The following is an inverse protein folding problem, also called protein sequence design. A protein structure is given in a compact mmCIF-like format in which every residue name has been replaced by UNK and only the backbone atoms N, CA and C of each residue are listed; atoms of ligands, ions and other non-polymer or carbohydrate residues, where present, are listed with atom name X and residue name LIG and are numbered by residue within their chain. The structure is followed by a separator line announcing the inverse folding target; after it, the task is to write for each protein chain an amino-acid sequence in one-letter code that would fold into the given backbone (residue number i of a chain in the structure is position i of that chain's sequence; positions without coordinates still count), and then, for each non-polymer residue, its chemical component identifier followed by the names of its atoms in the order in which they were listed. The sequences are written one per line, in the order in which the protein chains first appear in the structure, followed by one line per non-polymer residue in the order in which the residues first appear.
data_IF_995018559304
#
_entry.id   IF_995018559304
#
_cell.length_a   1.000
_cell.length_b   1.000
_cell.length_c   1.000
_cell.angle_alpha   90.00
_cell.angle_beta   90.00
_cell.angle_gamma   90.00
#
_symmetry.space_group_name_H-M   'P 1'
#
loop_
_entity.id
_entity.type
_entity.pdbx_description
1 polymer ?
#
# COMPACT_ATOMS: atom_id res chain seq x y z
N UNK A 1 20.28 -11.56 -61.51
CA UNK A 1 19.70 -10.22 -60.65
C UNK A 1 18.04 -10.81 -60.51
N UNK A 2 17.89 -10.86 -59.33
CA UNK A 2 16.48 -11.73 -58.87
C UNK A 2 16.55 -10.39 -57.84
N UNK A 3 15.29 -9.29 -58.11
CA UNK A 3 14.72 -8.38 -56.83
C UNK A 3 13.82 -8.88 -55.98
N UNK A 4 14.45 -8.52 -54.33
CA UNK A 4 14.08 -9.10 -53.42
C UNK A 4 12.54 -8.11 -53.24
N UNK A 5 11.57 -8.92 -52.72
CA UNK A 5 10.11 -8.14 -52.15
C UNK A 5 10.39 -8.36 -50.66
N UNK A 6 10.60 -7.13 -50.86
CA UNK A 6 10.18 -6.63 -48.79
C UNK A 6 9.07 -6.35 -48.24
N UNK A 7 8.60 -7.29 -47.52
CA UNK A 7 7.21 -7.82 -46.49
C UNK A 7 6.69 -6.14 -46.32
N UNK A 8 5.25 -5.68 -46.08
CA UNK A 8 4.77 -4.69 -45.47
C UNK A 8 4.97 -4.67 -44.33
N UNK A 9 5.73 -3.67 -43.35
CA UNK A 9 5.78 -3.82 -42.11
C UNK A 9 3.82 -3.53 -41.59
N UNK A 10 3.55 -4.59 -40.33
CA UNK A 10 2.90 -4.73 -40.01
C UNK A 10 3.04 -3.74 -38.76
N UNK A 11 1.73 -2.80 -38.42
CA UNK A 11 2.12 -1.97 -37.70
C UNK A 11 1.63 -2.93 -35.98
N UNK A 12 2.55 -2.92 -35.38
CA UNK A 12 2.02 -3.45 -34.22
C UNK A 12 0.88 -2.82 -33.73
N UNK A 13 -0.64 -3.84 -32.68
CA UNK A 13 -1.21 -3.64 -32.19
C UNK A 13 -0.92 -1.83 -31.39
N UNK A 14 -2.19 -1.23 -31.72
CA UNK A 14 -1.80 -0.01 -30.53
C UNK A 14 -1.93 -0.75 -28.90
N UNK A 15 -0.88 -0.52 -28.20
CA UNK A 15 -1.34 -1.05 -27.37
C UNK A 15 -2.38 0.01 -25.96
N UNK A 16 -3.91 -0.32 -26.27
CA UNK A 16 -4.92 0.15 -26.02
C UNK A 16 -4.54 -0.20 -24.27
N UNK A 17 -3.93 0.70 -23.58
CA UNK A 17 -3.83 1.10 -22.06
C UNK A 17 -5.31 1.97 -21.49
N UNK A 18 -6.39 1.07 -21.98
CA UNK A 18 -7.44 2.03 -21.59
C UNK A 18 -7.89 1.46 -20.20
N UNK A 19 -6.95 1.89 -19.18
CA UNK A 19 -7.24 1.88 -17.73
C UNK A 19 -8.59 2.29 -17.74
N UNK A 20 -9.20 3.37 -18.19
CA UNK A 20 -10.48 3.84 -18.01
C UNK A 20 -11.72 2.97 -18.74
N UNK A 21 -11.38 2.32 -19.50
CA UNK A 21 -12.42 1.18 -20.04
C UNK A 21 -12.85 0.01 -18.98
N UNK A 22 -11.86 -0.48 -18.33
CA UNK A 22 -11.76 -1.34 -17.23
C UNK A 22 -12.55 -0.72 -15.44
N UNK A 23 -12.59 0.87 -15.88
CA UNK A 23 -13.54 1.32 -14.53
C UNK A 23 -14.36 1.39 -14.53
N UNK A 24 -14.86 0.02 -14.68
CA UNK A 24 -16.07 -0.90 -14.62
C UNK A 24 -16.58 -0.90 -12.76
N UNK A 25 -17.60 0.01 -12.31
CA UNK A 25 -18.70 -0.08 -11.42
C UNK A 25 -18.25 0.07 -9.78
N UNK A 26 -17.31 0.93 -9.89
CA UNK A 26 -16.93 1.35 -8.48
C UNK A 26 -16.36 2.53 -8.45
N UNK A 27 -17.03 3.67 -9.07
CA UNK A 27 -15.93 5.19 -9.48
C UNK A 27 -16.56 5.84 -7.31
N UNK A 28 -15.17 6.10 -6.99
CA UNK A 28 -15.51 6.76 -5.67
C UNK A 28 -16.37 8.17 -5.76
N UNK A 29 -17.07 8.73 -5.22
CA UNK A 29 -18.43 9.96 -5.08
C UNK A 29 -17.28 11.12 -5.50
N UNK A 30 -16.36 10.84 -4.83
CA UNK A 30 -15.42 11.98 -4.49
C UNK A 30 -15.77 13.44 -4.27
N UNK A 31 -17.04 12.95 -2.84
CA UNK A 31 -17.81 14.25 -2.17
C UNK A 31 -17.05 15.64 -2.16
N UNK A 32 -16.04 15.47 -1.39
CA UNK A 32 -15.29 16.20 -0.84
C UNK A 32 -14.72 17.36 -2.28
N UNK A 33 -14.27 16.98 -3.35
CA UNK A 33 -13.81 17.48 -4.60
C UNK A 33 -15.52 18.62 -4.66
N UNK A 34 -15.42 19.97 -4.80
CA UNK A 34 -15.73 21.05 -4.97
C UNK A 34 -16.88 20.51 -6.30
N UNK A 35 -16.19 20.07 -7.27
CA UNK A 35 -17.12 20.11 -8.39
C UNK A 35 -18.11 19.06 -8.64
N UNK A 36 -17.68 18.07 -7.48
CA UNK A 36 -18.47 16.53 -7.33
C UNK A 36 -19.33 17.00 -6.18
N UNK A 37 -19.67 18.29 -5.21
CA UNK A 37 -19.99 18.48 -4.41
C UNK A 37 -21.38 19.42 -5.20
N UNK A 38 -21.30 20.13 -6.26
CA UNK A 38 -22.40 20.18 -6.97
C UNK A 38 -23.69 19.46 -7.98
N UNK A 39 -25.10 19.74 -7.40
CA UNK A 39 -25.94 18.45 -8.12
C UNK A 39 -25.28 18.37 -9.93
N UNK A 40 -25.95 17.26 -9.82
CA UNK A 40 -25.62 16.67 -11.01
C UNK A 40 -26.03 17.40 -12.44
N UNK A 41 -26.87 18.13 -12.60
CA UNK A 41 -27.58 18.85 -13.34
C UNK A 41 -26.62 20.30 -13.64
N UNK A 42 -25.98 20.74 -12.62
CA UNK A 42 -25.44 21.73 -12.50
C UNK A 42 -23.73 21.11 -13.19
N UNK A 43 -23.70 19.96 -12.59
CA UNK A 43 -22.35 19.65 -13.27
C UNK A 43 -22.51 19.15 -14.80
N UNK A 44 -23.30 18.36 -15.16
CA UNK A 44 -23.79 18.53 -16.89
C UNK A 44 -23.33 19.64 -17.59
N UNK A 45 -24.20 20.69 -17.07
CA UNK A 45 -24.15 22.11 -17.73
C UNK A 45 -22.36 22.37 -17.71
N UNK A 46 -22.06 22.33 -16.86
CA UNK A 46 -20.13 22.65 -16.64
C UNK A 46 -20.00 22.35 -17.88
N UNK A 47 -20.19 20.65 -17.74
CA UNK A 47 -19.49 19.94 -19.01
C UNK A 47 -19.86 19.95 -20.63
N UNK A 48 -21.38 20.39 -20.43
CA UNK A 48 -21.51 20.78 -21.87
C UNK A 48 -21.32 22.12 -22.51
N UNK A 49 -21.37 22.92 -21.31
CA UNK A 49 -20.83 24.25 -21.91
C UNK A 49 -19.12 24.07 -21.60
N UNK A 50 -18.13 23.88 -21.49
CA UNK A 50 -17.03 23.28 -21.60
C UNK A 50 -16.43 22.55 -22.74
N UNK A 51 -17.30 21.77 -23.23
CA UNK A 51 -17.18 20.96 -24.55
C UNK A 51 -18.10 21.43 -25.69
N UNK A 52 -18.95 22.65 -25.59
CA UNK A 52 -19.53 23.13 -26.43
C UNK A 52 -18.72 24.01 -27.93
N UNK A 53 -19.30 23.12 -28.98
CA UNK A 53 -18.40 24.03 -29.70
C UNK A 53 -18.91 25.36 -29.83
N UNK A 54 -17.68 26.21 -30.75
CA UNK A 54 -17.47 27.57 -30.64
C UNK A 54 -16.90 28.12 -31.98
N UNK A 55 -17.12 29.38 -32.67
CA UNK A 55 -16.42 29.87 -33.83
C UNK A 55 -14.53 30.08 -33.05
N UNK A 56 -13.80 29.53 -34.12
CA UNK A 56 -12.47 29.72 -33.66
C UNK A 56 -11.97 30.85 -34.75
N UNK A 57 -12.14 32.25 -33.79
CA UNK A 57 -11.58 33.63 -34.50
C UNK A 57 -10.82 33.79 -35.03
N UNK A 58 -9.39 32.84 -34.58
CA UNK A 58 -8.20 32.34 -34.94
C UNK A 58 -8.12 32.07 -36.43
N UNK A 59 -9.30 31.23 -37.19
CA UNK A 59 -9.42 30.45 -38.42
C UNK A 59 -10.19 30.84 -38.90
N UNK A 60 -10.21 31.71 -39.83
CA UNK A 60 -10.88 32.38 -41.17
C UNK A 60 -11.00 31.62 -41.94
N UNK A 61 -12.35 31.26 -42.49
CA UNK A 61 -12.08 30.58 -44.13
C UNK A 61 -11.36 31.88 -45.17
N UNK A 62 -10.82 31.56 -46.24
CA UNK A 62 -10.11 32.51 -47.05
C UNK A 62 -11.71 32.82 -47.77
N UNK A 63 -11.55 34.30 -47.90
CA UNK A 63 -12.81 34.97 -48.56
C UNK A 63 -13.14 34.67 -49.72
N UNK A 64 -12.27 33.71 -50.86
CA UNK A 64 -12.52 33.47 -52.49
C UNK A 64 -12.41 32.05 -52.06
N UNK A 65 -13.02 31.36 -50.93
CA UNK A 65 -12.98 29.68 -50.27
C UNK A 65 -14.29 29.07 -50.97
N UNK A 66 -14.82 28.14 -51.80
CA UNK A 66 -15.77 27.62 -51.75
C UNK A 66 -16.38 27.53 -50.39
N UNK A 67 -15.90 27.46 -49.07
CA UNK A 67 -16.33 27.37 -47.76
C UNK A 67 -16.58 28.35 -47.24
N UNK A 68 -16.59 29.27 -47.83
CA UNK A 68 -16.18 30.77 -47.14
C UNK A 68 -18.19 31.00 -47.02
N UNK A 69 -18.46 31.28 -45.79
CA UNK A 69 -19.91 31.64 -44.98
C UNK A 69 -20.12 33.09 -44.43
N UNK A 70 -21.40 33.88 -44.59
CA UNK A 70 -21.45 35.09 -44.32
C UNK A 70 -21.76 35.10 -42.71
N UNK A 71 -21.35 36.27 -42.30
CA UNK A 71 -21.82 35.83 -40.51
C UNK A 71 -23.39 35.80 -40.66
N UNK A 72 -23.17 35.07 -39.04
CA UNK A 72 -22.42 34.72 -38.03
C UNK A 72 -20.77 33.91 -38.51
N UNK A 73 -21.07 32.75 -39.08
CA UNK A 73 -20.37 31.70 -39.53
C UNK A 73 -19.14 31.80 -40.33
N UNK A 74 -17.86 32.86 -39.68
CA UNK A 74 -17.21 32.98 -40.63
C UNK A 74 -16.08 32.48 -40.61
N UNK A 75 -15.81 31.93 -39.32
CA UNK A 75 -14.86 31.00 -38.90
C UNK A 75 -15.05 29.55 -38.83
N UNK A 76 -13.82 28.71 -38.27
CA UNK A 76 -13.76 26.98 -38.37
C UNK A 76 -14.33 27.10 -37.20
N UNK A 77 -14.98 25.88 -36.86
CA UNK A 77 -15.31 25.40 -35.35
C UNK A 77 -14.86 25.01 -34.67
N UNK A 78 -14.80 24.57 -33.45
CA UNK A 78 -13.67 23.61 -32.79
C UNK A 78 -14.58 23.35 -31.54
N UNK A 79 -14.20 22.04 -30.86
CA UNK A 79 -14.43 22.07 -30.33
C UNK A 79 -13.57 21.73 -29.03
N UNK A 80 -13.38 22.53 -27.67
CA UNK A 80 -12.70 22.35 -26.45
C UNK A 80 -12.62 20.99 -25.94
N UNK A 81 -11.58 20.22 -26.01
CA UNK A 81 -11.49 18.80 -25.14
C UNK A 81 -10.13 18.76 -23.63
N UNK A 82 -10.01 20.32 -23.89
CA UNK A 82 -8.29 20.82 -23.36
C UNK A 82 -8.79 20.30 -21.82
N UNK A 83 -9.77 20.41 -20.92
CA UNK A 83 -10.08 20.11 -20.05
C UNK A 83 -9.89 18.55 -19.72
N UNK A 84 -10.70 17.37 -20.62
CA UNK A 84 -10.57 16.08 -20.47
C UNK A 84 -9.13 15.89 -21.11
N UNK A 85 -8.14 16.02 -21.94
CA UNK A 85 -7.07 15.82 -22.21
C UNK A 85 -5.98 16.12 -21.44
N UNK A 86 -6.18 17.57 -20.37
CA UNK A 86 -6.09 17.68 -19.21
C UNK A 86 -5.71 16.74 -17.92
N UNK A 87 -6.84 15.92 -17.69
CA UNK A 87 -7.32 15.54 -17.01
C UNK A 87 -6.53 14.00 -17.00
N UNK A 88 -6.81 13.71 -18.04
CA UNK A 88 -6.68 12.29 -18.34
C UNK A 88 -4.82 12.14 -18.26
N UNK A 89 -4.19 13.18 -19.38
CA UNK A 89 -2.69 13.48 -18.93
C UNK A 89 -1.90 13.50 -17.65
N UNK A 90 -2.77 14.41 -16.87
CA UNK A 90 -2.39 13.95 -15.42
C UNK A 90 -2.98 12.75 -14.75
N UNK A 91 -3.40 12.13 -14.68
CA UNK A 91 -4.04 11.04 -14.39
C UNK A 91 -2.60 9.81 -15.33
N UNK A 92 -2.32 10.05 -16.41
CA UNK A 92 -1.71 8.82 -16.99
C UNK A 92 -0.21 9.29 -16.03
N UNK A 93 0.16 10.36 -16.09
CA UNK A 93 1.25 10.63 -15.70
C UNK A 93 1.55 10.59 -14.02
N UNK A 94 0.13 10.34 -12.96
CA UNK A 94 0.59 10.73 -11.56
C UNK A 94 -0.34 9.08 -11.17
N UNK A 95 -0.55 8.31 -11.85
CA UNK A 95 -1.75 7.03 -11.51
C UNK A 95 -0.82 5.91 -10.34
N UNK A 96 0.29 6.36 -10.89
CA UNK A 96 1.71 5.17 -9.70
C UNK A 96 1.99 5.53 -8.43
N UNK A 97 2.21 7.32 -8.82
CA UNK A 97 3.06 8.07 -7.74
C UNK A 97 2.34 7.79 -6.11
N UNK A 98 1.34 7.43 -6.17
CA UNK A 98 0.40 7.24 -4.90
C UNK A 98 0.84 6.27 -4.07
N UNK A 99 1.03 4.71 -5.35
CA UNK A 99 1.58 3.65 -4.67
C UNK A 99 3.34 3.45 -4.93
N UNK A 100 4.10 4.47 -5.41
CA UNK A 100 5.36 4.47 -5.84
C UNK A 100 6.05 5.37 -4.03
N UNK A 101 5.03 6.35 -3.59
CA UNK A 101 5.69 7.45 -2.34
C UNK A 101 5.34 6.64 -1.68
N UNK A 102 4.46 5.86 -1.23
CA UNK A 102 3.87 5.54 0.54
C UNK A 102 3.92 3.84 -0.04
N UNK A 103 4.27 3.67 1.63
CA UNK A 103 4.19 2.96 2.18
C UNK A 103 2.60 1.65 2.10
N UNK A 104 2.83 0.54 1.42
CA UNK A 104 2.01 -0.53 1.48
C UNK A 104 1.62 -0.88 2.87
N UNK A 105 0.92 -1.10 3.67
CA UNK A 105 0.52 -1.36 5.28
C UNK A 105 -0.26 -2.63 5.16
N UNK A 106 0.20 -3.44 5.70
CA UNK A 106 -0.84 -4.65 6.03
C UNK A 106 -0.92 -4.85 7.45
N UNK A 107 -1.56 -5.76 8.10
CA UNK A 107 -1.84 -6.29 9.15
C UNK A 107 -2.04 -7.56 8.96
N UNK A 108 -1.70 -8.19 9.83
CA UNK A 108 -1.85 -10.01 10.10
C UNK A 108 -3.20 -9.89 10.94
N UNK A 109 -3.72 -10.29 10.21
CA UNK A 109 -5.42 -10.93 10.86
C UNK A 109 -5.71 -12.49 11.08
N UNK A 110 -5.01 -12.84 11.86
CA UNK A 110 -4.43 -14.25 12.26
C UNK A 110 -6.02 -14.37 13.36
N UNK A 111 -7.13 -15.08 13.01
CA UNK A 111 -7.53 -15.91 13.82
C UNK A 111 -9.67 -15.57 13.94
N UNK A 112 -10.16 -15.92 14.26
CA UNK A 112 -11.76 -15.30 14.35
C UNK A 112 -11.87 -14.20 15.28
N UNK A 113 -10.54 -14.18 16.05
CA UNK A 113 -10.77 -12.46 16.51
C UNK A 113 -10.73 -11.09 16.05
N UNK A 114 -10.78 -11.40 14.42
CA UNK A 114 -10.99 -10.05 13.47
C UNK A 114 -12.57 -9.38 13.58
N UNK A 115 -13.85 -10.39 13.61
CA UNK A 115 -14.98 -10.00 14.39
C UNK A 115 -15.03 -9.22 15.26
N UNK A 116 -13.38 -9.64 16.52
CA UNK A 116 -13.47 -9.22 17.96
C UNK A 116 -12.12 -7.82 17.67
N UNK A 117 -11.77 -7.28 17.09
CA UNK A 117 -10.59 -6.38 17.44
C UNK A 117 -10.47 -4.91 16.33
N UNK A 118 -11.25 -4.92 16.15
CA UNK A 118 -12.05 -3.59 15.52
C UNK A 118 -11.06 -2.64 14.89
N UNK A 119 -9.86 -3.32 14.21
CA UNK A 119 -9.30 -2.74 13.31
C UNK A 119 -10.00 -1.47 11.85
N UNK A 120 -8.78 -0.04 12.48
CA UNK A 120 -9.23 0.58 11.09
C UNK A 120 -10.09 0.06 10.19
N UNK A 121 -10.94 0.62 9.24
CA UNK A 121 -11.87 -0.23 8.21
C UNK A 121 -10.96 -0.60 6.69
N UNK A 122 -10.07 -1.00 7.21
CA UNK A 122 -8.65 -1.41 5.68
C UNK A 122 -9.14 -2.95 5.63
N UNK A 123 -9.78 -2.93 4.46
CA UNK A 123 -9.77 -4.42 3.49
C UNK A 123 -8.99 -4.77 3.20
N UNK A 124 -7.56 -4.69 3.57
CA UNK A 124 -5.73 -4.78 3.61
C UNK A 124 -5.22 -5.89 4.54
N UNK A 125 -6.13 -7.05 4.97
CA UNK A 125 -6.09 -8.36 5.85
C UNK A 125 -5.12 -9.41 5.52
N UNK A 126 -4.08 -10.05 5.86
CA UNK A 126 -2.94 -10.69 5.26
C UNK A 126 -4.05 -12.36 5.26
N UNK A 127 -4.84 -12.29 4.66
CA UNK A 127 -6.39 -13.46 4.71
C UNK A 127 -5.29 -14.18 3.31
N UNK A 128 -6.03 -15.73 3.36
CA UNK A 128 -5.58 -16.84 2.07
C UNK A 128 -4.85 -16.40 0.88
N UNK A 129 -5.47 -15.19 0.13
CA UNK A 129 -5.24 -14.75 -0.82
C UNK A 129 -4.40 -13.43 -1.32
N UNK A 130 -3.37 -13.20 -0.96
CA UNK A 130 -3.11 -12.09 -1.04
C UNK A 130 -2.80 -11.41 -2.61
N UNK A 131 -2.78 -12.06 -3.48
CA UNK A 131 -3.32 -11.56 -4.41
C UNK A 131 -3.92 -10.83 -5.08
N UNK A 132 -5.45 -11.18 -3.98
CA UNK A 132 -6.49 -10.55 -4.44
C UNK A 132 -6.31 -8.51 -4.21
N UNK A 133 -5.51 -8.17 -3.03
CA UNK A 133 -5.14 -7.29 -2.60
C UNK A 133 -4.81 -6.30 -4.00
N UNK A 134 -3.77 -7.63 -4.84
CA UNK A 134 -3.52 -6.31 -6.03
C UNK A 134 -3.99 -6.74 -7.41
N UNK A 135 -5.17 -7.59 -7.51
CA UNK A 135 -5.89 -7.53 -8.58
C UNK A 135 -6.79 -6.05 -9.50
N UNK A 136 -6.92 -5.48 -8.62
CA UNK A 136 -7.29 -4.07 -9.70
C UNK A 136 -6.55 -3.58 -9.96
N UNK A 137 -5.19 -3.48 -9.57
CA UNK A 137 -4.03 -2.61 -9.71
C UNK A 137 -3.47 -3.23 -11.66
N UNK A 138 -3.32 -2.45 -12.32
CA UNK A 138 -2.42 -2.53 -13.24
C UNK A 138 -1.00 -3.12 -12.90
N UNK A 139 -0.25 -3.41 -14.46
CA UNK A 139 1.08 -3.84 -14.02
C UNK A 139 2.37 -2.69 -13.79
N UNK A 140 2.07 -1.84 -14.01
CA UNK A 140 2.70 -0.55 -13.71
C UNK A 140 2.67 0.02 -12.45
N UNK A 141 1.38 0.30 -12.01
CA UNK A 141 0.53 -0.03 -10.55
C UNK A 141 1.37 -0.98 -9.78
N UNK A 142 1.43 -2.29 -10.15
CA UNK A 142 1.78 -3.04 -9.10
C UNK A 142 3.32 -2.68 -9.44
N UNK A 143 4.21 -2.80 -9.95
CA UNK A 143 5.56 -2.52 -10.16
C UNK A 143 5.87 -1.39 -9.31
N UNK A 144 5.24 -0.51 -9.31
CA UNK A 144 5.69 0.98 -8.34
C UNK A 144 5.50 0.65 -7.18
N UNK A 145 4.81 -0.61 -6.40
CA UNK A 145 4.87 -0.69 -4.97
C UNK A 145 6.26 -1.67 -4.70
N UNK A 146 7.07 -0.60 -4.05
CA UNK A 146 8.57 -0.64 -3.54
C UNK A 146 8.34 -0.64 -2.08
N UNK A 147 7.65 -0.32 -1.81
CA UNK A 147 7.46 0.24 -0.21
C UNK A 147 6.54 -0.89 0.42
N UNK A 148 6.57 -1.99 1.36
CA UNK A 148 5.99 -2.84 2.02
C UNK A 148 6.08 -2.44 3.54
N UNK A 149 5.09 -2.54 4.38
CA UNK A 149 5.00 -2.71 6.07
C UNK A 149 3.91 -3.39 6.43
N UNK A 150 4.68 -4.47 7.12
CA UNK A 150 3.76 -5.51 7.86
C UNK A 150 3.24 -5.22 9.55
N UNK A 151 2.71 -5.14 9.71
CA UNK A 151 2.59 -5.56 10.98
C UNK A 151 1.75 -6.99 11.70
N UNK A 152 2.46 -7.51 12.14
CA UNK A 152 2.42 -9.61 12.52
C UNK A 152 2.75 -9.54 13.69
N UNK A 153 1.47 -10.80 14.12
CA UNK A 153 2.35 -11.81 15.64
C UNK A 153 3.75 -12.92 14.72
N UNK A 154 4.39 -12.73 16.12
CA UNK A 154 5.73 -13.63 15.92
C UNK A 154 4.92 -15.40 15.27
N UNK A 155 3.94 -15.89 15.44
CA UNK A 155 3.26 -16.79 14.94
C UNK A 155 3.05 -17.01 13.62
N UNK A 156 2.54 -15.54 12.87
CA UNK A 156 2.49 -15.09 11.43
C UNK A 156 3.84 -15.37 10.77
N UNK A 157 4.51 -14.65 11.46
CA UNK A 157 5.63 -14.81 10.68
C UNK A 157 6.25 -16.20 9.94
N UNK A 158 6.07 -17.46 11.02
CA UNK A 158 6.62 -18.38 10.72
C UNK A 158 5.31 -19.68 10.30
N UNK A 159 4.16 -18.77 9.50
CA UNK A 159 3.31 -19.67 8.90
C UNK A 159 3.32 -19.52 7.79
N UNK A 160 2.61 -20.57 6.69
CA UNK A 160 2.63 -20.93 5.22
C UNK A 160 2.02 -19.21 4.98
N UNK A 161 1.28 -18.31 5.11
CA UNK A 161 1.06 -17.43 4.84
C UNK A 161 1.50 -15.97 4.53
N UNK A 162 2.69 -16.30 5.63
CA UNK A 162 4.01 -15.78 5.49
C UNK A 162 5.13 -15.72 4.41
N UNK A 163 5.39 -17.48 4.23
CA UNK A 163 6.07 -17.50 3.07
C UNK A 163 5.13 -17.23 1.57
N UNK A 164 3.83 -17.19 1.41
CA UNK A 164 2.75 -17.03 0.46
C UNK A 164 3.12 -15.60 -0.18
N UNK A 165 3.66 -14.83 1.07
CA UNK A 165 3.37 -13.05 1.10
C UNK A 165 4.98 -13.04 0.18
N UNK A 166 5.91 -13.98 0.46
CA UNK A 166 7.81 -13.96 0.21
C UNK A 166 7.32 -14.12 -1.19
N UNK A 167 6.50 -15.52 -1.90
CA UNK A 167 6.40 -15.65 -3.18
C UNK A 167 5.55 -14.99 -4.14
N UNK A 168 4.86 -13.82 -3.78
CA UNK A 168 3.82 -13.06 -4.28
C UNK A 168 4.65 -12.37 -5.79
N UNK A 169 3.93 -12.66 -6.71
CA UNK A 169 5.08 -12.63 -8.02
C UNK A 169 4.25 -11.14 -8.27
N UNK A 170 3.47 -10.78 -8.00
CA UNK A 170 2.12 -9.79 -8.21
C UNK A 170 3.21 -8.02 -7.99
N UNK A 171 3.57 -7.97 -6.73
CA UNK A 171 4.66 -6.89 -5.85
C UNK A 171 6.73 -7.45 -5.97
N UNK A 172 6.93 -6.59 -6.10
CA UNK A 172 8.75 -6.53 -6.53
C UNK A 172 9.22 -5.52 -5.41
N UNK A 173 8.47 -5.65 -4.03
CA UNK A 173 9.51 -4.39 -2.98
C UNK A 173 10.45 -4.66 -2.69
N UNK A 174 11.50 -3.40 -2.87
CA UNK A 174 12.55 -2.97 -2.70
C UNK A 174 12.96 -2.93 -0.81
N UNK A 175 12.19 -2.30 -0.10
CA UNK A 175 11.98 -1.96 1.19
C UNK A 175 10.84 -2.72 1.74
N UNK A 176 11.04 -3.59 2.90
CA UNK A 176 10.01 -4.21 3.87
C UNK A 176 10.59 -4.16 5.16
N UNK A 177 9.36 -3.43 5.85
CA UNK A 177 9.31 -3.62 6.90
C UNK A 177 8.48 -4.02 8.02
N UNK A 178 8.85 -4.63 8.68
CA UNK A 178 7.92 -6.00 10.07
C UNK A 178 7.94 -5.59 10.86
N UNK A 179 6.88 -5.30 11.73
CA UNK A 179 6.84 -4.43 12.41
C UNK A 179 5.77 -5.70 14.07
N UNK A 180 6.57 -5.96 14.93
CA UNK A 180 5.89 -6.96 16.09
C UNK A 180 5.69 -6.01 17.45
N UNK A 181 4.28 -6.21 17.55
CA UNK A 181 3.84 -5.05 18.45
C UNK A 181 4.14 -5.93 20.09
N UNK A 182 3.66 -4.80 21.53
CA UNK A 182 3.76 -5.46 22.35
C UNK A 182 2.64 -6.92 22.33
N UNK A 183 1.36 -6.84 21.96
CA UNK A 183 0.14 -7.54 21.51
C UNK A 183 0.80 -8.37 21.12
N UNK A 184 1.62 -8.45 20.27
CA UNK A 184 1.66 -9.54 18.98
C UNK A 184 2.29 -10.53 19.54
N UNK A 185 3.28 -10.88 20.65
CA UNK A 185 4.36 -11.37 21.44
C UNK A 185 3.49 -13.21 21.93
N UNK A 186 2.01 -12.95 21.94
CA UNK A 186 1.56 -14.14 22.77
C UNK A 186 0.71 -13.92 23.97
N UNK A 187 -0.74 -13.70 23.68
CA UNK A 187 -1.39 -13.69 25.09
C UNK A 187 -1.50 -14.83 26.19
N UNK A 188 -0.96 -15.88 25.39
CA UNK A 188 -1.60 -17.18 26.65
C UNK A 188 -0.30 -17.64 27.05
N UNK A 189 0.97 -18.09 26.29
CA UNK A 189 2.10 -18.57 26.59
C UNK A 189 3.10 -17.24 26.93
N UNK A 190 3.18 -16.80 28.63
CA UNK A 190 3.82 -16.02 29.33
C UNK A 190 4.95 -15.15 28.49
N UNK A 191 4.57 -14.48 27.43
CA UNK A 191 5.27 -13.14 26.83
C UNK A 191 6.52 -13.32 26.94
N UNK A 192 6.76 -14.81 26.22
CA UNK A 192 8.19 -15.08 26.10
C UNK A 192 8.63 -14.35 24.87
N UNK A 193 9.25 -12.92 24.85
CA UNK A 193 9.84 -12.77 23.64
C UNK A 193 10.86 -13.22 22.94
N UNK A 194 10.88 -14.42 22.22
CA UNK A 194 11.88 -15.07 21.37
C UNK A 194 11.02 -14.91 19.92
N UNK A 195 12.26 -15.09 18.90
CA UNK A 195 11.58 -15.31 17.57
C UNK A 195 12.37 -16.18 16.69
N UNK A 196 12.11 -17.68 16.28
CA UNK A 196 12.47 -18.26 15.48
C UNK A 196 13.10 -17.76 14.06
N UNK A 197 14.24 -18.31 13.30
CA UNK A 197 14.90 -17.89 12.22
C UNK A 197 14.16 -18.02 11.24
N UNK A 198 13.64 -19.19 11.04
CA UNK A 198 13.02 -19.86 9.87
C UNK A 198 12.79 -19.38 8.89
N UNK A 199 12.00 -17.88 9.37
CA UNK A 199 11.20 -17.59 8.48
C UNK A 199 11.89 -16.85 7.70
N UNK A 200 13.12 -16.48 7.65
CA UNK A 200 14.07 -15.44 7.11
C UNK A 200 14.55 -16.30 5.72
N UNK A 201 14.41 -17.61 5.78
CA UNK A 201 14.67 -18.25 4.50
C UNK A 201 13.88 -18.00 3.45
N UNK A 202 12.65 -17.24 3.92
CA UNK A 202 11.79 -16.99 2.81
C UNK A 202 11.92 -15.89 1.69
N UNK A 203 12.97 -14.68 2.72
CA UNK A 203 13.13 -14.03 2.07
C UNK A 203 14.12 -14.51 0.46
N UNK A 204 14.59 -15.29 0.17
CA UNK A 204 14.89 -16.34 -0.96
C UNK A 204 13.82 -15.94 -2.11
N UNK A 205 12.87 -15.50 -1.94
CA UNK A 205 11.36 -15.53 -2.83
C UNK A 205 11.36 -13.90 -3.24
N UNK A 206 11.78 -13.71 -2.46
CA UNK A 206 11.35 -11.42 -2.27
C UNK A 206 12.66 -11.28 -3.71
N UNK A 207 12.46 -11.48 -4.99
CA UNK A 207 13.67 -11.16 -6.08
C UNK A 207 14.14 -9.74 -5.76
N UNK A 208 13.37 -8.31 -5.48
CA UNK A 208 14.20 -6.92 -5.68
C UNK A 208 14.26 -6.40 -3.93
N UNK A 209 14.47 -7.36 -2.74
CA UNK A 209 14.41 -6.86 -1.90
C UNK A 209 16.13 -6.41 -1.44
N UNK A 210 15.94 -4.87 -1.00
CA UNK A 210 17.40 -4.01 -0.70
C UNK A 210 17.29 -3.78 0.87
N UNK A 211 16.35 -3.75 1.14
CA UNK A 211 16.36 -3.33 2.45
C UNK A 211 15.47 -4.18 3.56
N UNK A 212 15.54 -4.61 4.41
CA UNK A 212 14.36 -5.34 5.53
C UNK A 212 14.99 -4.60 6.90
N UNK A 213 13.67 -4.63 7.57
CA UNK A 213 13.91 -3.72 8.60
C UNK A 213 12.23 -4.82 9.84
N UNK A 214 13.25 -5.09 11.01
CA UNK A 214 12.67 -5.86 12.00
C UNK A 214 12.28 -4.89 13.15
N UNK A 215 11.29 -4.11 13.15
CA UNK A 215 11.08 -3.07 14.50
C UNK A 215 10.04 -4.57 15.47
N UNK A 216 10.80 -4.07 16.47
CA UNK A 216 10.18 -5.48 17.07
C UNK A 216 10.29 -3.93 18.88
N UNK A 217 8.68 -4.26 19.61
CA UNK A 217 8.21 -3.51 20.54
C UNK A 217 7.73 -4.21 21.73
N UNK A 218 8.28 -3.89 22.91
CA UNK A 218 7.48 -4.45 23.87
C UNK A 218 7.70 -3.21 25.13
N UNK A 219 7.19 -3.68 26.67
CA UNK A 219 6.98 -3.23 27.58
C UNK A 219 8.31 -2.88 28.29
N UNK A 220 9.10 -2.05 29.48
CA UNK A 220 10.41 -1.74 29.18
C UNK A 220 10.28 -3.33 30.38
N UNK A 221 9.99 -3.56 30.89
CA UNK A 221 10.13 -4.58 32.17
C UNK A 221 10.68 -6.11 31.24
N UNK A 222 10.06 -6.29 29.99
CA UNK A 222 10.67 -7.34 28.93
C UNK A 222 11.82 -6.84 28.13
N UNK A 223 12.18 -5.67 28.43
CA UNK A 223 14.00 -5.16 27.82
C UNK A 223 14.86 -6.27 27.76
N UNK A 224 15.01 -7.12 28.54
CA UNK A 224 16.14 -7.98 28.52
C UNK A 224 15.68 -9.12 27.68
N UNK A 225 14.94 -9.34 27.45
CA UNK A 225 14.43 -10.57 26.61
C UNK A 225 14.65 -10.48 25.06
N UNK A 226 14.28 -8.86 24.89
CA UNK A 226 14.19 -8.82 23.78
C UNK A 226 15.29 -8.31 23.38
N UNK A 227 16.45 -7.97 24.09
CA UNK A 227 17.72 -7.40 23.76
C UNK A 227 18.59 -9.07 23.57
N UNK A 228 18.17 -10.25 24.26
CA UNK A 228 18.44 -11.04 24.07
C UNK A 228 18.16 -11.85 22.42
N UNK A 229 17.32 -11.00 22.14
CA UNK A 229 16.39 -11.81 21.00
C UNK A 229 17.54 -10.95 19.57
N UNK A 230 17.65 -9.68 20.15
CA UNK A 230 17.98 -8.81 18.99
C UNK A 230 19.93 -9.52 18.88
N UNK A 231 19.91 -9.78 20.14
CA UNK A 231 21.73 -10.25 19.59
C UNK A 231 22.11 -11.34 18.76
N UNK A 232 20.96 -12.05 18.78
CA UNK A 232 20.18 -13.49 18.08
C UNK A 232 20.69 -13.35 16.84
N UNK A 233 19.79 -11.92 16.16
CA UNK A 233 19.40 -11.86 15.07
C UNK A 233 20.35 -11.18 14.21
N UNK A 234 21.40 -10.44 15.41
CA UNK A 234 22.67 -9.66 15.08
C UNK A 234 23.26 -10.74 13.98
N UNK A 235 23.74 -11.29 14.72
CA UNK A 235 24.52 -13.10 14.28
C UNK A 235 23.91 -13.59 12.88
N UNK A 236 22.77 -13.26 12.31
CA UNK A 236 22.26 -13.73 10.74
C UNK A 236 22.59 -13.03 9.73
N UNK A 237 23.05 -13.42 8.67
CA UNK A 237 23.05 -13.03 7.42
C UNK A 237 21.96 -13.63 6.95
N UNK A 238 20.95 -12.77 5.61
CA UNK A 238 19.55 -13.21 5.27
C UNK A 238 20.27 -13.30 3.33
N UNK A 239 19.53 -14.24 3.06
CA UNK A 239 19.95 -15.10 1.94
C UNK A 239 18.86 -14.75 0.94
N UNK A 240 18.90 -13.91 -0.30
CA UNK A 240 18.34 -13.70 -1.23
C UNK A 240 18.59 -14.29 -2.55
N UNK A 241 17.56 -14.09 -3.33
CA UNK A 241 17.50 -15.09 -5.20
C UNK A 241 19.05 -14.28 -5.62
N UNK A 242 19.73 -15.05 -6.42
CA UNK A 242 20.51 -15.06 -6.89
C UNK A 242 22.03 -14.67 -6.61
N UNK A 243 22.21 -15.27 -5.06
CA UNK A 243 23.64 -15.10 -4.37
C UNK A 243 23.49 -14.29 -3.69
N UNK A 244 22.36 -12.66 -3.90
CA UNK A 244 22.75 -11.95 -2.68
C UNK A 244 22.28 -11.85 -1.54
N UNK A 245 23.02 -11.44 -0.52
CA UNK A 245 22.61 -10.91 1.01
C UNK A 245 22.28 -9.82 1.34
N UNK A 246 21.83 -9.67 2.57
CA UNK A 246 21.40 -8.45 3.44
C UNK A 246 22.45 -8.60 4.09
N UNK A 247 23.71 -7.82 4.60
CA UNK A 247 25.02 -8.31 5.65
C UNK A 247 25.01 -6.81 6.20
N UNK A 248 24.89 -5.75 5.64
CA UNK A 248 25.49 -4.65 6.36
C UNK A 248 23.96 -4.20 7.53
N UNK A 249 24.59 -4.67 9.29
CA UNK A 249 23.68 -4.75 10.01
C UNK A 249 23.42 -3.26 10.71
N UNK A 250 22.58 -2.57 11.28
CA UNK A 250 22.23 -1.82 12.18
C UNK A 250 21.06 -1.47 13.15
N UNK A 251 21.28 -1.72 14.13
CA UNK A 251 20.29 -1.53 15.56
C UNK A 251 19.89 -0.09 16.05
N UNK A 252 18.71 0.20 15.80
CA UNK A 252 17.98 1.21 16.45
C UNK A 252 17.44 1.12 17.70
N UNK A 253 17.59 1.67 18.86
CA UNK A 253 16.72 1.61 20.07
C UNK A 253 15.81 3.25 20.11
N UNK A 254 14.55 2.97 20.79
CA UNK A 254 14.11 4.03 21.22
C UNK A 254 13.31 3.29 22.22
N UNK A 255 12.58 4.26 23.21
CA UNK A 255 11.50 4.20 24.56
C UNK A 255 10.91 5.35 24.08
N UNK A 256 9.41 4.93 24.20
CA UNK A 256 8.55 6.12 24.70
C UNK A 256 7.16 5.26 25.91
N UNK A 257 6.86 6.41 26.23
CA UNK A 257 5.59 6.55 26.82
C UNK A 257 4.14 6.46 26.12
N UNK A 258 3.55 5.48 26.38
CA UNK A 258 2.73 4.61 25.65
C UNK A 258 1.19 4.39 26.77
N UNK A 259 0.03 3.97 26.17
CA UNK A 259 -1.21 3.55 27.34
C UNK A 259 -0.77 1.90 27.24
N UNK A 260 -1.25 1.59 28.36
CA UNK A 260 -0.80 0.53 29.21
C UNK A 260 -2.28 -0.76 28.62
N UNK A 261 -3.47 0.36 28.10
CA UNK A 261 -4.41 -0.44 27.72
C UNK A 261 -4.90 -0.46 26.13
N UNK A 262 -5.63 -1.51 25.60
CA UNK A 262 -6.17 -0.98 24.23
C UNK A 262 -7.39 -1.35 24.20
N UNK A 263 -8.25 -0.69 23.98
CA UNK A 263 -9.47 -0.36 23.99
C UNK A 263 -9.82 -0.42 22.61
N UNK A 264 -11.29 -1.63 22.54
CA UNK A 264 -10.84 -1.99 21.21
C UNK A 264 -12.06 -0.86 20.37
N UNK A 265 -12.15 -0.67 19.33
CA UNK A 265 -13.38 0.89 18.44
C UNK A 265 -14.43 0.55 18.63
N UNK A 266 -14.64 -0.81 19.03
CA UNK A 266 -16.13 -1.27 19.00
C UNK A 266 -16.98 -2.12 19.86
N UNK A 267 -17.99 -2.55 20.19
CA UNK A 267 -18.79 -2.90 21.53
C UNK A 267 -18.90 -4.84 21.76
N UNK A 268 -18.41 -4.88 20.79
CA UNK A 268 -18.14 -7.06 21.19
C UNK A 268 -16.84 -7.26 21.84
N UNK A 269 -16.20 -6.93 21.81
CA UNK A 269 -14.73 -6.98 22.43
C UNK A 269 -14.05 -6.60 23.63
N UNK A 270 -13.36 -7.76 24.41
CA UNK A 270 -13.13 -7.05 25.40
C UNK A 270 -11.75 -6.46 25.54
N UNK A 271 -11.41 -5.09 25.68
CA UNK A 271 -10.09 -4.50 26.01
C UNK A 271 -9.26 -5.50 26.26
N UNK A 272 -7.91 -4.76 25.99
CA UNK A 272 -6.52 -5.59 26.31
C UNK A 272 -5.78 -4.76 27.38
N UNK A 273 -5.67 -4.85 28.51
CA UNK A 273 -4.71 -4.45 29.26
C UNK A 273 -3.41 -5.03 30.17
N UNK A 274 -2.25 -3.86 30.29
CA UNK A 274 -1.00 -4.63 30.71
C UNK A 274 -1.54 -4.87 32.73
N UNK A 275 -1.13 -6.00 33.00
CA UNK A 275 -1.08 -6.02 34.28
C UNK A 275 0.25 -6.09 34.33
N UNK A 276 0.93 -5.44 35.50
CA UNK A 276 2.39 -4.94 35.98
C UNK A 276 2.46 -6.20 37.27
N UNK A 277 1.87 -6.27 37.69
CA UNK A 277 1.83 -7.66 38.83
C UNK A 277 2.17 -9.01 38.18
N UNK A 278 1.54 -9.42 37.28
CA UNK A 278 1.60 -10.67 36.41
C UNK A 278 2.21 -10.83 35.03
N UNK A 279 3.16 -9.09 35.16
CA UNK A 279 3.75 -8.94 33.85
C UNK A 279 3.28 -9.33 32.07
N UNK A 280 2.07 -9.45 32.43
CA UNK A 280 1.51 -9.59 30.81
C UNK A 280 0.49 -8.94 30.19
N UNK A 281 -0.44 -8.34 29.31
CA UNK A 281 -1.04 -8.64 28.68
C UNK A 281 -2.31 -9.69 28.95
N UNK A 282 -3.48 -8.62 29.35
CA UNK A 282 -4.95 -9.47 29.70
C UNK A 282 -5.31 -9.04 29.44
N UNK A 283 -7.05 -9.38 28.98
CA UNK A 283 -8.16 -9.02 28.63
C UNK A 283 -8.91 -8.06 29.72
N UNK A 284 -9.51 -6.96 29.32
CA UNK A 284 -10.04 -6.16 30.62
C UNK A 284 -11.44 -6.71 30.86
N UNK A 285 -11.67 -6.57 32.39
CA UNK A 285 -13.19 -6.73 32.16
C UNK A 285 -14.13 -4.92 31.60
N UNK A 286 -15.08 -5.21 31.26
CA UNK A 286 -16.09 -4.23 30.85
C UNK A 286 -16.17 -2.82 32.02
N UNK A 287 -15.40 -1.73 31.65
CA UNK A 287 -15.79 -0.53 32.22
C UNK A 287 -14.26 -0.45 32.88
N UNK A 288 -13.54 -1.61 32.99
CA UNK A 288 -12.11 -1.41 33.52
C UNK A 288 -11.24 -0.13 32.92
N UNK A 289 -11.01 1.12 33.68
CA UNK A 289 -10.11 1.94 32.89
C UNK A 289 -8.71 1.71 33.61
N UNK A 290 -7.91 1.82 32.65
CA UNK A 290 -6.19 2.17 32.73
C UNK A 290 -5.69 3.14 33.19
N UNK A 291 -5.09 4.14 33.92
CA UNK A 291 -4.90 5.14 34.07
C UNK A 291 -3.43 5.52 34.02
N UNK A 292 -2.80 3.84 33.71
CA UNK A 292 -0.94 4.07 33.73
C UNK A 292 -0.67 4.40 31.77
N UNK A 293 -0.27 5.60 31.68
CA UNK A 293 1.28 5.42 30.90
C UNK A 293 2.16 4.28 31.34
N UNK A 294 2.51 3.44 30.59
CA UNK A 294 3.23 2.25 30.39
C UNK A 294 4.92 2.38 29.69
N UNK A 295 5.69 2.38 29.99
CA UNK A 295 7.18 2.95 29.22
C UNK A 295 7.38 1.43 28.25
N UNK A 296 7.33 1.72 27.01
CA UNK A 296 7.98 1.02 25.79
C UNK A 296 9.33 1.12 25.46
N UNK A 297 9.91 -0.20 25.23
CA UNK A 297 11.13 -0.39 23.89
C UNK A 297 10.51 -0.45 23.17
N UNK A 298 11.12 -0.30 21.96
CA UNK A 298 11.32 -0.41 20.87
C UNK A 298 13.03 -0.61 19.96
N UNK A 299 13.01 -1.99 19.41
CA UNK A 299 14.25 -2.00 18.64
C UNK A 299 14.19 -2.60 17.73
N UNK A 300 14.43 -1.67 16.28
CA UNK A 300 14.81 -1.59 14.63
C UNK A 300 16.17 -2.39 14.77
N UNK A 301 15.97 -3.97 13.60
CA UNK A 301 17.12 -4.40 13.18
C UNK A 301 17.18 -3.89 11.98
N UNK A 302 18.04 -3.68 11.51
CA UNK A 302 17.80 -3.23 9.51
C UNK A 302 18.97 -4.13 9.43
N UNK A 303 18.42 -4.77 8.01
CA UNK A 303 19.23 -4.92 7.58
C UNK A 303 19.62 -4.64 5.72
N UNK A 304 20.65 -4.13 5.25
CA UNK A 304 20.55 -3.34 4.29
C UNK A 304 21.67 -4.05 2.96
N UNK A 305 21.60 -4.38 1.58
CA UNK A 305 22.23 -5.20 0.47
C UNK A 305 23.58 -4.11 0.95
N UNK A 306 24.65 -4.86 0.63
CA UNK A 306 26.01 -4.41 0.43
C UNK A 306 25.86 -4.09 -1.07
#
# INVERSE_FOLDING_TARGET
MARSKSAPDNPSPPVIHSLIATLTNSVDSQSVCRIFSIPYNIRLEIYRLALRQYDDETRLYPEHAFRSRPPPSRYRQRICTDLLITCKRVYMEAHDIALAVNPHTFWDASGDVLNERGYPDTKKYLRDDLSWCFHKYTVEQRAAITDVRLFVSKDWLNSPQFQMFCQLKDIAPKRLRITIRPTEWDPQINGMINLDHAWMDNFKYVGRLKNLQLEMQTVEANSDQLETTVQDLLKKSILLAGSRSLGEVSVTRDRYMGHGIFEPGWEWINAVYYSQEENRWKAAEPGSRSPYQIQYVSTTVEWRMQ
#
